data_IF_621774244535
#
_entry.id   IF_621774244535
#
_cell.length_a   1.000
_cell.length_b   1.000
_cell.length_c   1.000
_cell.angle_alpha   90.00
_cell.angle_beta   90.00
_cell.angle_gamma   90.00
#
_symmetry.space_group_name_H-M   'P 1'
#
loop_
_entity.id
_entity.type
_entity.pdbx_description
1 polymer ?
#
# COMPACT_ATOMS: atom_id res chain seq x y z
N UNK A 1 24.29 43.41 -13.79
CA UNK A 1 24.21 41.70 -13.59
C UNK A 1 23.95 41.81 -12.55
N UNK A 2 22.65 41.13 -12.27
CA UNK A 2 22.41 41.10 -10.81
C UNK A 2 22.00 39.46 -10.63
N UNK A 3 22.47 38.22 -10.82
CA UNK A 3 21.84 37.15 -10.48
C UNK A 3 21.23 36.69 -9.13
N UNK A 4 19.52 37.33 -9.46
CA UNK A 4 19.05 36.16 -7.61
C UNK A 4 19.42 35.01 -8.05
N UNK A 5 20.50 34.17 -6.91
CA UNK A 5 20.17 33.00 -6.71
C UNK A 5 19.08 33.08 -5.61
N UNK A 6 17.16 32.38 -6.33
CA UNK A 6 16.66 31.79 -5.41
C UNK A 6 17.22 30.52 -5.16
N UNK A 7 17.72 30.47 -3.75
CA UNK A 7 17.48 29.35 -3.21
C UNK A 7 16.90 28.22 -3.38
N UNK A 8 16.56 27.14 -3.71
CA UNK A 8 15.56 26.53 -4.49
C UNK A 8 14.68 25.49 -3.29
N UNK A 9 14.25 25.98 -2.00
CA UNK A 9 14.10 25.11 -0.96
C UNK A 9 13.70 23.71 -1.35
N UNK A 10 14.97 22.80 -1.25
CA UNK A 10 14.06 21.61 -1.56
C UNK A 10 13.17 20.61 -0.70
N UNK A 11 11.87 20.31 -1.40
CA UNK A 11 11.10 20.15 -0.84
C UNK A 11 11.51 18.90 -0.35
N UNK A 12 11.41 18.48 1.08
CA UNK A 12 11.89 17.63 2.18
C UNK A 12 10.60 16.50 2.23
N UNK A 13 10.21 15.63 1.23
CA UNK A 13 9.47 14.89 1.30
C UNK A 13 9.53 13.81 3.02
N UNK A 14 10.69 13.76 3.08
CA UNK A 14 10.96 12.79 4.11
C UNK A 14 10.13 13.54 5.58
N UNK A 15 10.20 14.61 5.76
CA UNK A 15 9.59 15.55 6.85
C UNK A 15 8.26 15.65 6.72
N UNK A 16 7.38 15.48 5.53
CA UNK A 16 6.40 14.87 5.70
C UNK A 16 5.89 14.07 5.47
N UNK A 17 6.22 13.11 5.08
CA UNK A 17 5.60 11.48 5.79
C UNK A 17 5.94 11.39 7.00
N UNK A 18 6.86 11.64 7.54
CA UNK A 18 7.44 11.48 9.37
C UNK A 18 6.13 12.15 9.61
N UNK A 19 6.12 13.32 9.97
CA UNK A 19 5.25 14.02 9.98
C UNK A 19 3.48 13.31 9.79
N UNK A 20 3.11 13.27 8.60
CA UNK A 20 2.48 12.48 8.67
C UNK A 20 1.97 10.78 9.50
N UNK A 21 3.06 10.23 9.55
CA UNK A 21 2.79 9.58 10.17
C UNK A 21 2.52 9.38 11.77
N UNK A 22 3.51 10.35 11.98
CA UNK A 22 3.13 11.32 13.67
C UNK A 22 1.95 11.21 13.96
N UNK A 23 1.52 12.40 13.10
CA UNK A 23 -0.12 12.87 13.10
C UNK A 23 -1.26 11.91 13.32
N UNK A 24 -0.94 10.86 12.78
CA UNK A 24 -2.06 9.71 12.49
C UNK A 24 -2.29 9.05 14.01
N UNK A 25 -0.69 8.91 14.77
CA UNK A 25 -0.96 8.43 16.17
C UNK A 25 -0.97 9.08 16.80
N UNK A 26 -0.63 10.76 16.52
CA UNK A 26 -1.01 11.60 17.58
C UNK A 26 -2.10 12.65 17.45
N UNK A 27 -3.85 12.35 17.19
CA UNK A 27 -4.54 13.12 16.68
C UNK A 27 -4.61 14.75 16.94
N UNK A 28 -3.65 14.91 17.75
CA UNK A 28 -3.85 16.71 17.90
C UNK A 28 -3.13 17.26 17.25
N UNK A 29 -2.05 16.94 16.77
CA UNK A 29 -1.51 17.26 15.62
C UNK A 29 -1.81 17.30 14.42
N UNK A 30 -1.53 18.71 13.43
CA UNK A 30 -2.01 18.76 12.35
C UNK A 30 -1.39 17.97 11.16
N UNK A 31 -2.55 17.62 10.47
CA UNK A 31 -1.59 15.88 9.48
C UNK A 31 -1.67 17.60 8.15
N UNK A 32 -0.33 16.83 7.21
CA UNK A 32 -0.10 17.37 6.08
C UNK A 32 -1.53 17.72 5.15
N UNK A 33 -1.69 18.78 4.55
CA UNK A 33 -2.91 18.68 3.45
C UNK A 33 -2.97 17.48 2.65
N UNK A 34 -3.70 16.85 1.90
CA UNK A 34 -3.58 15.74 0.96
C UNK A 34 -2.99 15.89 -0.32
N UNK A 35 -2.71 16.78 -0.63
CA UNK A 35 -1.95 17.68 -1.99
C UNK A 35 -0.39 17.60 -1.36
N UNK A 36 0.09 18.41 -0.26
CA UNK A 36 1.44 17.94 0.04
C UNK A 36 1.81 16.70 0.42
N UNK A 37 0.63 16.04 0.77
CA UNK A 37 1.17 14.16 1.10
C UNK A 37 1.32 13.19 -0.16
N UNK A 38 0.66 13.73 -1.81
CA UNK A 38 0.89 13.17 -2.90
C UNK A 38 1.95 13.69 -3.57
N UNK A 39 2.24 15.01 -3.55
CA UNK A 39 3.73 15.56 -3.89
C UNK A 39 4.86 14.65 -2.76
N UNK A 40 4.87 14.79 -1.61
CA UNK A 40 5.70 13.78 -1.19
C UNK A 40 6.06 12.33 -1.50
N UNK A 41 4.91 11.66 -1.61
CA UNK A 41 4.88 10.52 -1.84
C UNK A 41 5.30 10.42 -3.59
N UNK A 42 4.77 10.93 -4.47
CA UNK A 42 5.46 10.96 -6.14
C UNK A 42 6.90 11.61 -6.14
N UNK A 43 7.51 12.41 -5.19
CA UNK A 43 8.53 12.45 -4.62
C UNK A 43 9.69 11.77 -4.18
N UNK A 44 8.93 10.62 -3.25
CA UNK A 44 9.51 9.36 -2.95
C UNK A 44 9.78 8.55 -3.76
N UNK A 45 8.58 8.07 -4.66
CA UNK A 45 8.75 7.42 -6.02
C UNK A 45 9.90 7.40 -6.92
N UNK A 46 9.99 9.08 -7.00
CA UNK A 46 10.98 9.42 -8.08
C UNK A 46 12.23 9.38 -7.72
N UNK A 47 12.77 8.99 -6.26
CA UNK A 47 14.13 9.42 -5.37
C UNK A 47 14.43 7.52 -5.77
N UNK A 48 13.42 6.86 -5.09
CA UNK A 48 13.47 5.52 -4.91
C UNK A 48 13.76 4.51 -6.56
N UNK A 49 13.41 5.71 -7.58
CA UNK A 49 13.88 5.25 -8.84
C UNK A 49 14.97 5.53 -9.50
N UNK A 50 15.25 6.54 -9.37
CA UNK A 50 16.53 7.25 -9.28
C UNK A 50 18.09 6.56 -8.62
N UNK A 51 17.38 6.67 -7.20
CA UNK A 51 18.70 5.08 -6.74
C UNK A 51 18.54 3.80 -6.45
N UNK A 52 17.77 3.60 -7.46
CA UNK A 52 17.36 2.10 -7.43
C UNK A 52 17.13 1.60 -6.19
N UNK A 53 16.55 1.59 -4.99
CA UNK A 53 16.58 1.24 -4.05
C UNK A 53 15.85 0.12 -3.55
N UNK A 54 15.83 -0.97 -3.48
CA UNK A 54 15.63 -2.02 -3.07
C UNK A 54 15.28 -2.50 -1.94
N UNK A 55 14.50 -2.78 -1.44
CA UNK A 55 13.60 -3.57 0.06
C UNK A 55 13.36 -5.01 0.24
N UNK A 56 14.20 -6.00 1.25
CA UNK A 56 14.06 -7.09 1.89
C UNK A 56 12.51 -7.56 1.93
N UNK A 57 11.64 -8.38 0.99
CA UNK A 57 10.41 -8.64 2.20
C UNK A 57 10.62 -8.74 3.35
N UNK A 58 11.09 -8.76 4.41
CA UNK A 58 11.22 -9.41 5.83
C UNK A 58 10.74 -7.80 6.55
N UNK A 59 11.15 -6.65 5.88
CA UNK A 59 10.75 -5.06 6.26
C UNK A 59 9.49 -4.94 5.80
N UNK A 60 8.46 -5.04 5.28
CA UNK A 60 7.14 -5.47 4.61
C UNK A 60 6.78 -6.61 5.81
N UNK A 61 6.95 -7.28 6.82
CA UNK A 61 6.13 -8.22 7.32
C UNK A 61 5.61 -7.34 8.71
N UNK A 62 4.24 -7.74 9.11
CA UNK A 62 3.72 -7.31 10.22
C UNK A 62 2.30 -6.50 9.47
N UNK A 63 1.42 -5.92 10.92
CA UNK A 63 0.33 -5.31 10.36
C UNK A 63 0.49 -3.73 10.26
N UNK A 64 -0.36 -3.20 8.85
CA UNK A 64 -0.25 -1.85 8.46
C UNK A 64 -1.28 -1.50 8.32
N UNK A 65 -1.85 -0.11 8.96
CA UNK A 65 -2.61 0.47 9.04
C UNK A 65 -2.65 1.25 7.74
N UNK A 66 -3.54 1.09 6.62
CA UNK A 66 -3.93 2.56 5.83
C UNK A 66 -4.34 3.50 5.89
N UNK A 67 -3.05 4.99 6.29
CA UNK A 67 -3.51 6.40 6.53
C UNK A 67 -3.93 7.17 5.31
N UNK A 68 -3.73 6.97 4.57
CA UNK A 68 -3.82 7.92 3.08
C UNK A 68 -3.87 7.04 1.48
N UNK A 69 -5.04 7.26 0.79
CA UNK A 69 -5.28 6.96 -0.49
C UNK A 69 -4.76 7.66 -1.67
N UNK A 70 -4.73 7.23 -3.28
CA UNK A 70 -5.15 8.16 -3.79
C UNK A 70 -6.02 6.95 -5.34
N UNK A 71 -6.78 7.60 -5.29
CA UNK A 71 -7.76 6.82 -6.99
C UNK A 71 -6.84 7.56 -8.11
N UNK A 72 -7.26 6.92 -9.10
CA UNK A 72 -7.36 7.11 -10.39
C UNK A 72 -8.26 7.06 -10.79
N UNK A 73 -8.11 8.47 -12.19
CA UNK A 73 -9.18 8.56 -13.19
C UNK A 73 -8.67 8.16 -15.10
N UNK A 74 -9.40 7.09 -15.24
CA UNK A 74 -8.81 7.28 -16.88
C UNK A 74 -8.83 8.41 -17.39
N UNK A 75 -8.02 9.33 -17.73
CA UNK A 75 -8.43 10.75 -18.56
C UNK A 75 -9.17 10.39 -20.32
N UNK A 76 -10.29 10.87 -20.42
CA UNK A 76 -11.41 10.32 -21.62
C UNK A 76 -10.45 10.85 -22.99
N UNK A 77 -9.57 11.65 -23.14
CA UNK A 77 -8.95 12.12 -24.30
C UNK A 77 -7.76 11.13 -24.18
N UNK A 78 -6.86 10.77 -23.27
CA UNK A 78 -4.92 10.47 -24.08
C UNK A 78 -5.65 9.66 -22.89
N UNK A 79 -4.61 8.10 -23.42
CA UNK A 79 -4.89 7.05 -22.60
C UNK A 79 -3.99 7.03 -21.36
N UNK A 80 -3.62 8.52 -21.38
CA UNK A 80 -3.02 8.35 -19.48
C UNK A 80 -3.93 7.90 -18.03
N UNK A 81 -3.37 8.02 -16.96
CA UNK A 81 -3.94 7.45 -15.96
C UNK A 81 -3.72 8.65 -15.16
N UNK A 82 -4.70 9.65 -14.94
CA UNK A 82 -4.90 10.57 -13.51
C UNK A 82 -4.89 10.58 -12.62
N UNK A 83 -3.97 11.27 -11.63
CA UNK A 83 -3.57 10.47 -10.21
C UNK A 83 -5.06 11.72 -9.86
N UNK A 84 -5.75 11.14 -8.61
CA UNK A 84 -6.68 11.69 -7.90
C UNK A 84 -5.89 12.75 -6.76
N UNK A 85 -6.70 13.60 -6.24
CA UNK A 85 -6.66 14.53 -5.01
C UNK A 85 -6.11 13.61 -3.46
N UNK A 86 -6.40 12.22 -3.71
CA UNK A 86 -6.29 11.46 -2.59
C UNK A 86 -6.99 12.02 -1.55
N UNK A 87 -7.41 10.86 -0.48
CA UNK A 87 -7.94 11.53 1.28
C UNK A 87 -7.32 10.53 2.65
N UNK A 88 -7.67 11.16 3.10
CA UNK A 88 -6.63 10.36 4.39
C UNK A 88 -8.32 9.86 5.07
N UNK A 89 -7.70 8.24 5.22
CA UNK A 89 -8.81 7.19 5.96
C UNK A 89 -9.60 7.49 6.76
N UNK A 90 -10.77 7.84 7.54
CA UNK A 90 -11.41 8.29 8.77
C UNK A 90 -11.27 7.73 9.49
N UNK A 91 -10.82 8.34 10.74
CA UNK A 91 -10.15 7.22 12.05
C UNK A 91 -11.01 5.97 12.74
N UNK A 92 -12.53 6.22 11.97
CA UNK A 92 -13.50 5.60 12.62
C UNK A 92 -13.57 4.05 12.01
N UNK A 93 -13.18 4.44 10.68
CA UNK A 93 -13.03 3.03 10.01
C UNK A 93 -11.45 2.51 10.32
N UNK A 94 -11.00 1.22 11.09
CA UNK A 94 -9.66 0.28 10.12
C UNK A 94 -9.31 -0.44 8.94
N UNK A 95 -8.69 0.00 8.63
CA UNK A 95 -8.05 -0.74 7.18
C UNK A 95 -6.41 -1.41 7.04
N UNK A 96 -6.74 -2.53 7.47
CA UNK A 96 -5.35 -3.06 7.33
C UNK A 96 -4.84 -3.88 6.37
N UNK A 97 -3.59 -3.64 5.95
CA UNK A 97 -2.85 -4.90 5.48
C UNK A 97 -1.50 -5.51 5.65
N UNK A 98 -1.67 -6.96 6.18
CA UNK A 98 -1.07 -6.90 6.43
C UNK A 98 0.00 -8.49 5.98
N UNK A 99 1.14 -8.88 6.12
CA UNK A 99 2.04 -9.88 5.29
C UNK A 99 2.87 -10.74 6.30
N UNK A 100 2.26 -11.89 5.79
CA UNK A 100 3.28 -12.99 6.87
C UNK A 100 4.16 -13.81 5.64
N UNK A 101 5.63 -13.87 6.22
CA UNK A 101 6.07 -14.82 5.61
C UNK A 101 5.56 -16.39 5.62
N UNK A 102 6.06 -17.18 4.53
CA UNK A 102 5.53 -18.67 4.66
C UNK A 102 6.94 -19.24 5.63
N UNK A 103 6.89 -20.26 6.24
CA UNK A 103 7.55 -21.20 6.87
C UNK A 103 8.47 -22.26 5.67
N UNK A 104 8.55 -21.92 4.60
CA UNK A 104 9.13 -22.67 3.84
C UNK A 104 10.37 -21.82 2.72
N UNK A 105 11.45 -22.50 2.35
CA UNK A 105 13.05 -22.11 1.73
C UNK A 105 12.61 -20.83 0.54
N UNK A 106 11.44 -20.63 0.08
CA UNK A 106 11.43 -19.50 -0.43
C UNK A 106 10.73 -18.01 -0.21
N UNK A 107 12.16 -17.45 0.32
CA UNK A 107 11.82 -15.84 1.50
C UNK A 107 11.40 -14.85 0.76
N UNK A 108 10.81 -15.16 -0.35
CA UNK A 108 10.04 -14.62 -1.53
C UNK A 108 8.20 -14.65 -0.92
N UNK A 109 7.69 -15.81 -0.61
CA UNK A 109 6.24 -16.32 -0.56
C UNK A 109 5.85 -15.87 0.66
N UNK A 110 4.56 -15.86 1.16
CA UNK A 110 3.99 -15.49 1.76
C UNK A 110 2.26 -15.47 1.81
N UNK A 111 1.79 -14.79 2.54
CA UNK A 111 0.31 -14.33 2.95
C UNK A 111 0.52 -12.98 3.37
N UNK A 112 -0.82 -12.90 2.34
CA UNK A 112 -1.52 -10.97 2.20
C UNK A 112 -2.77 -11.54 3.18
N UNK A 113 -3.09 -10.38 4.07
CA UNK A 113 -4.32 -10.21 4.42
C UNK A 113 -4.69 -8.80 4.29
N UNK A 114 -5.75 -8.40 3.43
CA UNK A 114 -6.15 -6.85 3.95
C UNK A 114 -7.66 -6.97 5.01
N UNK A 115 -8.11 -6.18 5.01
CA UNK A 115 -9.03 -6.18 6.79
C UNK A 115 -9.27 -4.46 6.36
N UNK A 116 -10.79 -4.58 6.27
CA UNK A 116 -11.63 -3.54 6.49
C UNK A 116 -12.44 -4.15 7.64
N UNK A 117 -12.41 -3.21 8.97
CA UNK A 117 -13.24 -2.98 10.30
C UNK A 117 -13.72 -1.74 10.38
N UNK A 118 -15.19 -1.76 10.33
CA UNK A 118 -16.34 -1.03 10.94
C UNK A 118 -16.93 -1.63 12.06
N UNK A 119 -16.70 -1.54 13.66
CA UNK A 119 -17.26 -2.10 14.23
C UNK A 119 -18.68 -1.55 14.59
N UNK A 120 -19.65 -2.74 14.46
CA UNK A 120 -19.60 -4.32 14.51
C UNK A 120 -18.95 -5.44 13.61
N UNK A 121 -18.70 -4.83 12.14
CA UNK A 121 -18.62 -5.62 11.13
C UNK A 121 -17.28 -5.74 10.74
N UNK A 122 -16.65 -7.08 10.26
CA UNK A 122 -15.07 -6.70 9.55
C UNK A 122 -15.32 -7.49 8.47
N UNK A 123 -14.55 -7.20 7.74
CA UNK A 123 -14.04 -8.22 6.60
C UNK A 123 -12.74 -8.64 6.10
N UNK A 124 -12.48 -9.61 5.70
CA UNK A 124 -10.99 -10.10 5.81
C UNK A 124 -10.76 -10.49 4.09
N UNK A 125 -10.52 -10.23 3.59
CA UNK A 125 -9.90 -11.55 2.52
C UNK A 125 -7.89 -11.51 2.40
N UNK A 126 -7.72 -13.01 2.13
CA UNK A 126 -6.52 -13.60 2.55
C UNK A 126 -6.24 -14.21 1.30
N UNK A 127 -4.49 -14.24 1.00
CA UNK A 127 -4.02 -15.36 0.15
C UNK A 127 -2.95 -15.21 -0.51
N UNK A 128 -2.23 -16.10 -1.40
CA UNK A 128 -0.87 -15.92 -1.43
C UNK A 128 -0.25 -14.18 -1.72
N UNK A 129 1.06 -14.42 -1.64
CA UNK A 129 1.48 -13.85 -1.84
C UNK A 129 3.17 -13.99 -2.64
N UNK A 130 3.66 -12.93 -3.59
CA UNK A 130 5.13 -13.12 -4.28
C UNK A 130 5.42 -12.03 -4.28
N UNK A 131 6.91 -11.92 -3.77
CA UNK A 131 7.53 -10.28 -3.42
C UNK A 131 8.96 -10.64 -4.84
N UNK A 132 9.38 -10.36 -5.73
CA UNK A 132 9.92 -9.95 -6.93
C UNK A 132 10.70 -8.54 -6.28
N UNK A 133 11.83 -8.98 -4.91
CA UNK A 133 12.82 -7.84 -4.18
C UNK A 133 13.42 -7.15 -5.29
N UNK A 134 13.63 -7.45 -6.07
CA UNK A 134 14.90 -6.52 -7.53
C UNK A 134 13.98 -5.80 -7.92
N UNK A 135 12.38 -5.69 -8.10
CA UNK A 135 11.22 -4.91 -8.52
C UNK A 135 10.69 -4.21 -7.20
N UNK A 136 11.15 -4.36 -6.09
CA UNK A 136 9.98 -4.24 -4.89
C UNK A 136 8.50 -4.20 -5.39
N UNK A 137 8.36 -5.29 -5.57
CA UNK A 137 6.84 -5.66 -6.67
C UNK A 137 6.41 -7.08 -5.60
N UNK A 138 5.68 -6.63 -5.19
CA UNK A 138 4.44 -7.53 -4.34
C UNK A 138 3.19 -7.93 -5.12
N UNK A 139 3.31 -9.02 -5.89
CA UNK A 139 2.10 -9.56 -6.71
C UNK A 139 1.38 -10.52 -5.18
N UNK A 140 -0.16 -10.66 -5.68
CA UNK A 140 -1.13 -11.22 -4.57
C UNK A 140 -2.11 -11.35 -4.91
N UNK A 141 -2.60 -12.72 -5.02
CA UNK A 141 -4.21 -13.00 -5.30
C UNK A 141 -5.11 -12.91 -4.00
N UNK A 142 -6.02 -12.68 -3.94
CA UNK A 142 -7.21 -12.89 -3.02
C UNK A 142 -8.06 -14.12 -3.34
N UNK A 143 -7.74 -15.16 -2.65
CA UNK A 143 -8.49 -15.97 -2.36
C UNK A 143 -9.72 -17.09 -1.44
N UNK A 144 -9.76 -16.04 -0.53
CA UNK A 144 -10.39 -16.63 0.45
C UNK A 144 -11.55 -14.96 1.23
N UNK A 145 -12.59 -15.29 1.66
CA UNK A 145 -13.21 -14.14 2.34
C UNK A 145 -14.13 -14.63 3.55
N UNK A 146 -13.66 -13.54 4.67
CA UNK A 146 -14.02 -14.03 6.07
C UNK A 146 -14.97 -12.92 6.33
N UNK A 147 -16.34 -13.02 6.96
CA UNK A 147 -16.55 -11.69 7.24
C UNK A 147 -16.78 -11.85 8.92
N UNK A 148 -16.91 -10.92 9.16
CA UNK A 148 -17.09 -10.97 11.26
C UNK A 148 -18.24 -9.91 11.52
N UNK A 149 -19.20 -10.75 12.49
CA UNK A 149 -19.89 -9.73 13.25
C UNK A 149 -20.00 -10.14 14.43
N UNK A 150 -19.67 -8.59 15.12
CA UNK A 150 -18.89 -8.70 16.87
C UNK A 150 -18.27 -9.40 16.97
N UNK A 151 -17.59 -9.79 16.12
CA UNK A 151 -16.25 -10.63 16.34
C UNK A 151 -16.64 -12.27 16.60
N UNK A 152 -17.57 -12.21 15.85
CA UNK A 152 -17.96 -13.67 15.15
C UNK A 152 -18.24 -14.04 14.00
N UNK A 153 -17.14 -14.97 13.59
CA UNK A 153 -17.21 -15.22 12.27
C UNK A 153 -18.69 -15.83 11.06
N UNK A 154 -19.93 -14.97 10.46
CA UNK A 154 -20.43 -15.41 10.32
C UNK A 154 -20.39 -15.90 8.62
N UNK A 155 -19.45 -15.39 8.25
CA UNK A 155 -19.08 -15.85 6.66
C UNK A 155 -17.73 -16.61 6.06
N UNK A 156 -17.03 -17.58 5.96
CA UNK A 156 -15.75 -17.62 5.69
C UNK A 156 -16.29 -18.43 4.15
N UNK A 157 -15.54 -18.35 2.90
CA UNK A 157 -15.15 -19.08 1.83
C UNK A 157 -14.39 -18.71 0.78
N UNK A 158 -14.09 -19.26 -0.36
CA UNK A 158 -13.28 -19.34 -1.07
C UNK A 158 -13.86 -18.50 -2.21
N UNK A 159 -13.36 -17.28 -2.92
CA UNK A 159 -13.55 -15.90 -3.39
C UNK A 159 -14.51 -16.95 -5.03
N UNK A 160 -13.49 -17.74 -5.33
CA UNK A 160 -13.56 -18.53 -6.50
C UNK A 160 -14.24 -19.57 -6.23
N UNK A 161 -15.10 -19.75 -5.82
CA UNK A 161 -15.53 -21.39 -5.87
C UNK A 161 -16.93 -21.14 -6.97
N UNK A 162 -16.23 -21.97 -8.22
CA UNK A 162 -17.22 -22.29 -9.05
C UNK A 162 -16.45 -23.08 -10.35
N UNK A 163 -15.50 -22.06 -11.10
CA UNK A 163 -15.62 -22.15 -12.80
C UNK A 163 -14.31 -21.85 -13.19
N UNK A 164 -13.24 -21.76 -12.33
CA UNK A 164 -11.82 -21.51 -12.88
C UNK A 164 -10.90 -22.35 -12.09
N UNK A 165 -10.41 -23.56 -12.67
CA UNK A 165 -9.20 -24.02 -11.66
C UNK A 165 -7.97 -23.15 -11.41
N UNK A 166 -7.75 -22.77 -10.77
CA UNK A 166 -6.34 -21.78 -10.20
C UNK A 166 -5.45 -22.08 -11.51
N UNK A 167 -5.17 -21.19 -12.35
CA UNK A 167 -3.96 -21.02 -12.86
C UNK A 167 -2.99 -21.03 -11.16
N UNK A 168 -1.79 -21.51 -11.13
CA UNK A 168 -0.77 -21.58 -9.91
C UNK A 168 -0.42 -20.34 -10.08
N UNK A 169 -0.97 -19.59 -9.21
CA UNK A 169 -0.61 -18.07 -8.88
C UNK A 169 0.73 -17.70 -9.07
N UNK A 170 1.96 -18.77 -8.70
CA UNK A 170 3.04 -18.57 -9.07
C UNK A 170 3.82 -18.71 -10.42
N UNK A 171 2.86 -19.45 -11.11
CA UNK A 171 2.85 -19.49 -12.42
C UNK A 171 2.79 -18.64 -13.21
N UNK A 172 2.12 -17.35 -12.99
CA UNK A 172 1.02 -16.54 -13.53
C UNK A 172 2.10 -15.35 -13.60
N UNK A 173 2.32 -14.80 -15.31
CA UNK A 173 2.87 -13.50 -15.39
C UNK A 173 2.51 -12.38 -14.55
N UNK A 174 3.13 -11.74 -13.19
CA UNK A 174 2.81 -10.57 -12.82
C UNK A 174 1.88 -9.66 -13.03
N UNK A 175 1.84 -9.27 -14.63
CA UNK A 175 1.41 -8.47 -15.22
C UNK A 175 0.34 -8.81 -15.25
N UNK A 176 -0.70 -9.80 -15.35
CA UNK A 176 -1.91 -10.42 -15.13
C UNK A 176 -1.97 -10.37 -13.61
N UNK A 177 -1.54 -10.18 -12.29
CA UNK A 177 -1.68 -10.32 -11.40
C UNK A 177 -2.05 -9.04 -10.38
N UNK A 178 -3.25 -8.71 -9.27
CA UNK A 178 -2.78 -7.21 -8.38
C UNK A 178 -1.55 -7.66 -8.54
N UNK A 179 -0.95 -6.03 -8.14
CA UNK A 179 0.36 -6.05 -7.12
C UNK A 179 0.39 -4.73 -6.48
N UNK A 180 1.36 -4.32 -5.59
CA UNK A 180 2.11 -3.29 -4.92
C UNK A 180 3.39 -3.04 -5.34
N UNK A 181 3.80 -1.75 -6.30
CA UNK A 181 5.02 -1.53 -6.13
C UNK A 181 5.81 -0.83 -5.02
N UNK A 182 6.28 -1.21 -4.39
CA UNK A 182 6.84 -0.58 -3.40
C UNK A 182 8.34 0.42 -3.67
N UNK A 183 7.86 1.96 -2.86
CA UNK A 183 8.76 2.89 -3.06
C UNK A 183 9.61 3.58 -2.46
N UNK A 184 8.85 2.93 -0.46
CA UNK A 184 9.23 3.47 0.42
C UNK A 184 8.66 2.56 1.44
N UNK A 185 9.69 2.38 2.23
CA UNK A 185 9.81 0.98 3.55
C UNK A 185 10.37 1.62 4.29
N UNK A 186 10.22 1.45 5.58
CA UNK A 186 10.54 1.97 7.07
C UNK A 186 10.24 1.31 7.96
N UNK A 187 10.86 1.21 9.31
CA UNK A 187 9.82 0.38 10.69
C UNK A 187 8.83 0.99 10.67
N UNK A 188 8.44 2.58 10.36
CA UNK A 188 6.78 2.80 11.34
C UNK A 188 6.21 2.93 9.64
N UNK A 189 6.29 3.63 8.53
CA UNK A 189 5.22 3.21 7.76
C UNK A 189 5.50 3.18 6.24
N UNK A 190 5.01 2.76 5.33
CA UNK A 190 4.88 1.87 4.12
C UNK A 190 4.54 2.77 2.99
N UNK A 191 5.19 2.84 1.77
CA UNK A 191 4.20 3.24 0.61
C UNK A 191 4.36 3.01 -0.95
N UNK A 192 3.01 2.71 -1.36
CA UNK A 192 3.39 1.82 -2.70
C UNK A 192 2.52 2.41 -3.98
N UNK A 193 2.68 1.95 -5.16
CA UNK A 193 1.55 2.17 -5.97
C UNK A 193 1.26 0.81 -5.96
N UNK A 194 -0.15 0.93 -6.33
CA UNK A 194 -0.95 0.18 -6.81
C UNK A 194 -1.07 -0.54 -8.56
N UNK A 195 -1.46 -1.51 -9.10
CA UNK A 195 -1.60 -1.68 -10.80
C UNK A 195 -2.39 -0.84 -11.23
N UNK A 196 -3.42 -0.05 -10.87
CA UNK A 196 -4.46 1.11 -11.13
C UNK A 196 -3.68 2.73 -11.25
N UNK A 197 -2.11 2.26 -10.52
CA UNK A 197 -1.74 4.11 -10.25
C UNK A 197 -1.44 4.42 -9.17
N UNK A 198 -2.80 3.86 -8.67
CA UNK A 198 -3.19 4.92 -7.34
C UNK A 198 -1.80 4.72 -6.33
N UNK A 199 -1.29 6.20 -5.25
CA UNK A 199 -0.40 5.65 -4.48
C UNK A 199 -1.05 5.07 -3.33
N UNK A 200 -0.80 4.27 -2.27
CA UNK A 200 -1.05 4.30 -0.87
C UNK A 200 -0.16 4.41 0.20
N UNK A 201 -0.53 4.72 1.27
CA UNK A 201 0.20 5.23 2.65
C UNK A 201 -0.56 4.62 3.56
N UNK A 202 0.93 3.48 4.33
CA UNK A 202 0.21 3.09 5.59
C UNK A 202 1.21 2.95 6.95
N UNK A 203 1.04 2.74 7.66
CA UNK A 203 1.61 3.18 9.30
C UNK A 203 1.58 1.69 9.96
N UNK A 204 2.68 1.47 10.63
CA UNK A 204 3.19 -0.03 10.97
C UNK A 204 1.66 -0.13 12.34
N UNK A 205 1.54 -0.79 12.55
CA UNK A 205 0.50 -1.16 13.80
C UNK A 205 1.79 -1.96 14.72
N UNK A 206 1.56 -1.27 15.66
CA UNK A 206 2.60 -1.28 17.22
C UNK A 206 1.98 -1.82 17.88
#
# INVERSE_FOLDING_TARGET
MTANLTSTTTFDFVTVLSQAAVTYRQPQRIHPSAEILVKALLQAEKTAKQQRLTYPFEFLLGKWQLCFVTGTKKNKGSGGILLGKGFYVPKFIAIHVSFNATLEQDSDRGEIANQVEFNPVSLKLTGPVQYLGKKNLLAFDFNQMVISLFGRVIYNRAIRAGKVQTEDFYNQPIAKLPFFGFFLVTKDFIAARGRGGGLAFWIRET
#
